data_IF_746035750729
#
_entry.id   IF_746035750729
#
_cell.length_a   1.000
_cell.length_b   1.000
_cell.length_c   1.000
_cell.angle_alpha   90.00
_cell.angle_beta   90.00
_cell.angle_gamma   90.00
#
_symmetry.space_group_name_H-M   'P 1'
#
loop_
_entity.id
_entity.type
_entity.pdbx_description
1 polymer ?
#
# COMPACT_ATOMS: atom_id res chain seq x y z
N UNK A 1 11.85 -15.21 12.26
CA UNK A 1 11.00 -13.95 11.74
C UNK A 1 11.66 -12.84 12.05
N UNK A 2 12.41 -12.56 10.71
CA UNK A 2 12.76 -10.85 10.87
C UNK A 2 11.99 -9.95 10.25
N UNK A 3 11.98 -8.71 11.31
CA UNK A 3 10.82 -8.04 10.79
C UNK A 3 10.62 -7.17 9.35
N UNK A 4 11.33 -7.13 8.38
CA UNK A 4 11.13 -7.03 7.34
C UNK A 4 10.69 -8.06 6.25
N UNK A 5 10.33 -9.03 6.61
CA UNK A 5 9.35 -10.04 5.90
C UNK A 5 8.17 -10.12 6.32
N UNK A 6 8.05 -9.42 7.17
CA UNK A 6 6.49 -9.47 7.54
C UNK A 6 5.44 -7.78 6.97
N UNK A 7 6.79 -7.60 7.20
CA UNK A 7 6.12 -6.08 6.58
C UNK A 7 6.09 -6.17 5.02
N UNK A 8 7.06 -6.96 4.20
CA UNK A 8 7.19 -6.98 2.66
C UNK A 8 5.81 -7.58 2.44
N UNK A 9 5.34 -9.11 3.14
CA UNK A 9 4.20 -9.66 2.78
C UNK A 9 2.82 -9.07 3.49
N UNK A 10 2.60 -7.79 4.43
CA UNK A 10 1.87 -7.16 5.11
C UNK A 10 1.74 -5.79 3.31
N UNK A 11 3.04 -5.95 2.63
CA UNK A 11 2.61 -4.41 1.08
C UNK A 11 2.01 -5.55 0.52
N UNK A 12 2.29 -6.61 0.05
CA UNK A 12 1.51 -7.12 -0.79
C UNK A 12 -0.21 -7.49 -0.38
N UNK A 13 -0.01 -7.64 0.47
CA UNK A 13 -1.70 -8.20 0.74
C UNK A 13 -2.37 -6.52 0.59
N UNK A 14 -2.02 -5.30 0.91
CA UNK A 14 -1.95 -4.05 0.32
C UNK A 14 -2.28 -3.91 -0.71
N UNK A 15 -1.56 -4.12 -1.97
CA UNK A 15 -1.73 -3.92 -3.09
C UNK A 15 -2.57 -4.40 -4.07
N UNK A 16 -2.74 -5.75 -3.38
CA UNK A 16 -3.88 -7.32 -4.06
C UNK A 16 -4.66 -6.44 -4.17
N UNK A 17 -4.98 -5.89 -2.42
CA UNK A 17 -6.57 -5.32 -1.71
C UNK A 17 -7.09 -4.50 -2.87
N UNK A 18 -6.34 -3.00 -3.40
CA UNK A 18 -6.10 -2.11 -3.87
C UNK A 18 -6.60 -2.70 -5.56
N UNK A 19 -5.88 -3.65 -5.66
CA UNK A 19 -5.98 -4.26 -7.41
C UNK A 19 -6.96 -4.50 -7.51
N UNK A 20 -7.63 -5.33 -6.52
CA UNK A 20 -8.94 -5.90 -6.48
C UNK A 20 -10.07 -4.99 -6.70
N UNK A 21 -9.85 -4.16 -5.63
CA UNK A 21 -11.14 -2.97 -5.61
C UNK A 21 -11.23 -2.50 -7.10
N UNK A 22 -10.12 -1.64 -7.90
CA UNK A 22 -10.19 -1.54 -8.56
C UNK A 22 -10.23 -2.21 -9.95
N UNK A 23 -10.25 -3.79 -9.99
CA UNK A 23 -11.04 -4.51 -11.26
C UNK A 23 -12.11 -4.76 -11.01
N UNK A 24 -13.13 -4.60 -9.78
CA UNK A 24 -14.41 -4.77 -9.53
C UNK A 24 -15.04 -3.45 -9.76
N UNK A 25 -13.93 -2.22 -10.02
CA UNK A 25 -14.77 -1.05 -9.71
C UNK A 25 -15.30 0.02 -9.06
N UNK A 26 -14.91 -0.62 -7.58
CA UNK A 26 -15.28 0.17 -6.86
C UNK A 26 -13.65 1.39 -5.86
N UNK A 27 -13.46 1.90 -6.59
CA UNK A 27 -12.79 3.20 -6.76
C UNK A 27 -13.14 4.17 -6.44
N UNK A 28 -13.94 4.70 -5.98
CA UNK A 28 -15.00 5.21 -5.30
C UNK A 28 -15.71 4.91 -3.51
N UNK A 29 -15.45 3.92 -3.37
CA UNK A 29 -15.59 3.53 -1.90
C UNK A 29 -14.71 3.87 -0.91
N UNK A 30 -14.88 3.91 0.26
CA UNK A 30 -14.00 4.29 1.31
C UNK A 30 -12.84 3.26 1.89
N UNK A 31 -13.32 1.60 1.59
CA UNK A 31 -12.52 0.68 1.52
C UNK A 31 -11.29 1.23 0.48
N UNK A 32 -11.44 1.11 -0.99
CA UNK A 32 -10.29 1.89 -1.75
C UNK A 32 -9.55 3.17 -1.65
N UNK A 33 -10.17 4.29 -0.75
CA UNK A 33 -9.25 5.37 -0.22
C UNK A 33 -8.76 4.68 0.76
N UNK A 34 -8.81 4.19 1.80
CA UNK A 34 -8.08 3.60 3.23
C UNK A 34 -7.07 3.17 2.53
N UNK A 35 -7.24 2.02 1.95
CA UNK A 35 -6.37 1.16 0.98
C UNK A 35 -5.07 1.89 0.27
N UNK A 36 -5.60 2.30 -0.79
CA UNK A 36 -5.06 3.82 -1.27
C UNK A 36 -4.06 4.60 -0.39
N UNK A 37 -4.43 5.41 0.71
CA UNK A 37 -3.67 6.11 1.69
C UNK A 37 -2.53 5.47 2.38
N UNK A 38 -2.54 4.61 2.88
CA UNK A 38 -2.22 3.26 3.40
C UNK A 38 -0.71 2.98 2.77
N UNK A 39 -0.95 2.87 1.48
CA UNK A 39 -0.39 2.57 0.52
C UNK A 39 0.92 3.55 -0.02
N UNK A 40 0.29 4.90 0.21
CA UNK A 40 0.88 6.04 -0.40
C UNK A 40 2.09 6.55 0.37
N UNK A 41 1.10 6.18 1.92
CA UNK A 41 1.96 6.86 3.16
C UNK A 41 3.52 6.17 3.44
N UNK A 42 3.23 4.38 2.63
CA UNK A 42 4.18 3.62 2.79
C UNK A 42 5.10 4.01 1.73
N UNK A 43 5.00 4.01 0.54
CA UNK A 43 5.73 4.35 -0.75
C UNK A 43 6.59 6.00 -0.18
N UNK A 44 6.14 6.79 0.22
CA UNK A 44 6.25 8.43 0.81
C UNK A 44 7.77 7.62 1.90
N UNK A 45 7.29 6.68 2.74
CA UNK A 45 8.27 6.31 3.77
C UNK A 45 9.44 6.25 3.46
N UNK A 46 9.30 4.95 2.75
CA UNK A 46 10.09 4.01 1.52
C UNK A 46 11.04 4.89 1.05
N UNK A 47 10.64 5.64 -0.15
CA UNK A 47 11.39 6.31 -1.02
C UNK A 47 11.17 7.53 -1.07
N UNK A 48 10.13 8.83 0.02
CA UNK A 48 10.42 9.95 -0.14
C UNK A 48 11.80 10.00 0.70
N UNK A 49 12.46 9.22 1.40
CA UNK A 49 13.80 9.20 2.32
C UNK A 49 14.40 9.23 1.42
N UNK A 50 14.11 8.54 0.66
CA UNK A 50 15.82 8.25 -0.85
C UNK A 50 15.95 9.84 -1.14
N UNK A 51 14.90 10.57 -1.39
CA UNK A 51 15.29 12.15 -1.90
C UNK A 51 15.64 12.60 -1.17
N UNK A 52 16.20 12.33 0.10
CA UNK A 52 16.98 13.27 0.65
C UNK A 52 18.38 12.63 1.14
N UNK A 53 19.19 12.59 -0.13
CA UNK A 53 20.23 12.01 -0.10
C UNK A 53 21.59 12.46 -0.27
#
# INVERSE_FOLDING_TARGET
MHPSDSQSDTDHALLEGLLQLAVEGQTEDQAFQSIGEEVFSRLLDTYGQQTRA
#
